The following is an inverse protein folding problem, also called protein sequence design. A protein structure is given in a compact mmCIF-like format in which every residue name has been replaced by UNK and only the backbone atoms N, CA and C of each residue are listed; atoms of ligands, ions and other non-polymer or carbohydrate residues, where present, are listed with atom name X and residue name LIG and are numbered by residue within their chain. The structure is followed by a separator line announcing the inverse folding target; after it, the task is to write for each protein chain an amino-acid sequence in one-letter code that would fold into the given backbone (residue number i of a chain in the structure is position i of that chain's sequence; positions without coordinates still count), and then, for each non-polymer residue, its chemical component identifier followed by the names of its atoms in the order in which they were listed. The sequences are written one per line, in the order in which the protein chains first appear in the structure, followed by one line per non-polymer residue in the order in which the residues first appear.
data_IF_200319825316
#
_entry.id   IF_200319825316
#
_cell.length_a   1.000
_cell.length_b   1.000
_cell.length_c   1.000
_cell.angle_alpha   90.00
_cell.angle_beta   90.00
_cell.angle_gamma   90.00
#
_symmetry.space_group_name_H-M   'P 1'
#
loop_
_entity.id
_entity.type
_entity.pdbx_description
1 polymer ?
#
# COMPACT_ATOMS: atom_id res chain seq x y z
N UNK A 1 8.98 -11.97 -13.59
CA UNK A 1 10.14 -10.86 -13.27
C UNK A 1 9.52 -9.30 -13.01
N UNK A 2 9.63 -8.72 -12.58
CA UNK A 2 9.26 -7.05 -12.21
C UNK A 2 9.93 -6.34 -13.35
N UNK A 3 9.10 -5.48 -14.28
CA UNK A 3 9.55 -4.85 -14.91
C UNK A 3 9.95 -3.48 -14.86
N UNK A 4 9.77 -2.93 -13.27
CA UNK A 4 10.52 -1.65 -12.88
C UNK A 4 11.40 -2.13 -11.82
N UNK A 5 12.70 -1.80 -11.70
CA UNK A 5 13.60 -1.63 -10.80
C UNK A 5 13.31 -1.35 -9.38
N UNK A 6 13.23 -2.30 -8.39
CA UNK A 6 13.30 -1.78 -6.64
C UNK A 6 14.20 -1.29 -6.43
N UNK A 7 13.34 0.12 -5.60
CA UNK A 7 14.68 0.93 -5.13
C UNK A 7 14.83 0.36 -3.48
N UNK A 8 15.38 0.85 -2.73
CA UNK A 8 16.01 1.02 -1.74
C UNK A 8 15.05 1.90 -0.71
N UNK A 9 14.27 2.59 -0.93
CA UNK A 9 12.92 2.84 -0.20
C UNK A 9 11.55 2.22 -0.15
N UNK A 10 11.36 2.10 1.01
CA UNK A 10 10.12 0.86 0.98
C UNK A 10 10.13 -0.32 1.51
N UNK A 11 8.89 -0.87 2.37
CA UNK A 11 9.15 -2.17 3.19
C UNK A 11 8.66 -3.54 2.20
N UNK A 12 7.76 -2.99 1.04
CA UNK A 12 7.46 -4.00 0.53
C UNK A 12 7.89 -4.03 -1.20
N UNK A 13 7.57 -4.91 -1.58
CA UNK A 13 7.99 -5.16 -3.34
C UNK A 13 6.95 -3.88 -4.00
N UNK A 14 6.18 -3.64 -3.37
CA UNK A 14 5.07 -2.30 -4.21
C UNK A 14 5.76 -1.07 -3.41
N UNK A 15 5.65 -1.25 -2.33
CA UNK A 15 6.70 0.43 -1.84
C UNK A 15 7.90 0.75 -2.61
N UNK A 16 9.12 -0.53 -2.58
CA UNK A 16 10.01 -0.51 -3.44
C UNK A 16 9.76 0.37 -4.66
N UNK A 17 8.86 -0.40 -5.05
CA UNK A 17 8.74 0.14 -7.12
C UNK A 17 8.10 1.58 -6.97
N UNK A 18 7.76 1.90 -6.07
CA UNK A 18 7.15 3.38 -6.16
C UNK A 18 8.09 4.51 -5.19
N UNK A 19 9.27 3.65 -4.22
CA UNK A 19 10.40 4.40 -4.16
C UNK A 19 11.23 5.26 -4.89
N UNK A 20 11.09 4.19 -6.24
CA UNK A 20 11.60 5.06 -7.12
C UNK A 20 11.79 6.25 -7.56
N UNK A 21 10.56 7.11 -7.02
CA UNK A 21 10.57 8.07 -6.84
C UNK A 21 9.61 8.86 -5.42
N UNK A 22 11.09 8.92 -4.55
CA UNK A 22 10.88 9.15 -2.84
C UNK A 22 9.45 10.44 -2.22
N UNK A 23 9.18 11.21 -3.33
CA UNK A 23 7.89 12.52 -3.12
C UNK A 23 6.80 11.57 -3.05
N UNK A 24 6.17 10.59 -4.19
CA UNK A 24 5.27 10.13 -4.09
C UNK A 24 5.44 9.09 -3.23
N UNK A 25 6.45 8.30 -2.77
CA UNK A 25 6.66 7.42 -1.61
C UNK A 25 6.00 7.94 -0.55
N UNK A 26 6.38 9.28 -0.15
CA UNK A 26 6.12 9.42 1.28
C UNK A 26 4.56 9.89 1.28
N UNK A 27 4.30 10.35 0.23
CA UNK A 27 2.51 10.60 0.31
C UNK A 27 1.74 9.60 0.20
N UNK A 28 2.18 8.37 -0.61
CA UNK A 28 1.69 7.24 -0.49
C UNK A 28 1.40 6.62 1.22
N UNK A 29 2.64 6.64 1.57
CA UNK A 29 3.13 6.33 3.06
C UNK A 29 1.78 7.10 4.20
N UNK A 30 2.03 8.25 3.91
CA UNK A 30 1.12 9.28 4.83
C UNK A 30 -0.35 8.86 4.39
N UNK A 31 -0.83 8.58 3.28
CA UNK A 31 -2.35 7.82 2.96
C UNK A 31 -2.30 6.70 4.09
N UNK A 32 -1.62 5.60 3.64
CA UNK A 32 -1.61 4.35 4.42
C UNK A 32 -2.19 4.56 5.64
N UNK A 33 -0.55 5.48 6.43
CA UNK A 33 -1.14 5.78 7.73
C UNK A 33 -2.10 6.39 8.41
N UNK A 34 -2.68 7.25 7.61
CA UNK A 34 -4.06 8.11 7.80
C UNK A 34 -5.27 7.43 8.04
N UNK A 35 -5.36 6.31 6.56
CA UNK A 35 -5.98 4.92 6.97
C UNK A 35 -6.31 4.14 8.01
N UNK A 36 -5.10 3.85 8.43
CA UNK A 36 -5.08 2.88 9.54
C UNK A 36 -5.26 3.26 11.13
N UNK A 37 -4.97 4.73 10.99
CA UNK A 37 -4.90 5.50 12.35
C UNK A 37 -6.53 6.40 12.12
N UNK A 38 -7.28 6.21 11.38
CA UNK A 38 -8.68 6.50 11.37
C UNK A 38 -9.48 5.97 12.52
N UNK A 39 -10.19 6.42 13.31
CA UNK A 39 -10.62 5.77 14.76
C UNK A 39 -11.95 4.84 14.01
N UNK A 40 -13.04 5.00 13.01
CA UNK A 40 -14.26 4.49 12.59
C UNK A 40 -14.00 3.53 12.15
N UNK A 41 -12.95 2.67 11.90
CA UNK A 41 -13.20 1.31 11.48
C UNK A 41 -12.26 0.59 11.96
N UNK A 42 -12.31 -0.29 12.86
CA UNK A 42 -11.80 -1.42 13.74
C UNK A 42 -11.00 -2.34 12.68
N UNK A 43 -9.75 -2.36 13.15
CA UNK A 43 -9.02 -3.17 12.60
C UNK A 43 -9.25 -4.78 11.74
N UNK A 44 -10.18 -5.02 12.16
CA UNK A 44 -10.55 -6.25 11.07
C UNK A 44 -11.92 -5.98 9.76
N UNK A 45 -12.17 -4.70 10.10
CA UNK A 45 -12.88 -3.91 8.81
C UNK A 45 -11.83 -3.58 8.14
N UNK A 46 -10.97 -2.77 8.71
CA UNK A 46 -10.23 -2.34 7.23
C UNK A 46 -9.46 -3.39 6.62
N UNK A 47 -9.22 -4.73 7.22
CA UNK A 47 -8.68 -5.90 6.47
C UNK A 47 -9.76 -6.25 5.56
N UNK A 48 -10.59 -6.45 6.24
CA UNK A 48 -11.83 -6.10 4.87
C UNK A 48 -11.71 -5.37 3.56
N UNK A 49 -12.03 -4.40 4.09
CA UNK A 49 -11.77 -3.27 2.85
C UNK A 49 -10.69 -3.73 1.93
N UNK A 50 -9.64 -3.73 2.52
CA UNK A 50 -8.50 -4.27 1.66
C UNK A 50 -8.71 -5.27 0.58
N UNK A 51 -8.94 -6.39 1.34
CA UNK A 51 -9.24 -7.84 0.35
C UNK A 51 -10.28 -7.65 -0.51
N UNK A 52 -11.35 -7.02 0.07
CA UNK A 52 -12.65 -6.89 -1.12
C UNK A 52 -11.87 -5.84 -2.28
N UNK A 53 -10.84 -4.83 -2.38
CA UNK A 53 -10.52 -3.98 -3.10
C UNK A 53 -9.37 -4.53 -3.74
N UNK A 54 -8.63 -6.01 -3.24
CA UNK A 54 -7.47 -6.27 -3.75
C UNK A 54 -8.56 -7.56 -4.96
N UNK A 55 -9.91 -8.41 -4.87
CA UNK A 55 -10.52 -9.22 -5.16
C UNK A 55 -11.25 -8.06 -6.23
N UNK A 56 -11.27 -6.80 -6.46
CA UNK A 56 -12.11 -6.40 -7.60
C UNK A 56 -10.95 -6.03 -8.69
N UNK A 57 -9.84 -5.98 -8.25
CA UNK A 57 -8.39 -5.66 -8.82
C UNK A 57 -7.94 -7.25 -9.42
N UNK A 58 -8.40 -8.24 -9.28
CA UNK A 58 -7.75 -9.57 -9.25
C UNK A 58 -6.49 -9.72 -8.52
N UNK A 59 -6.18 -9.04 -8.01
CA UNK A 59 -5.08 -9.14 -7.00
C UNK A 59 -4.72 -10.32 -6.27
N UNK A 60 -4.07 -10.84 -6.71
CA UNK A 60 -4.23 -12.09 -5.62
C UNK A 60 -3.41 -11.72 -4.28
N UNK A 61 -4.10 -12.11 -3.29
CA UNK A 61 -3.88 -11.55 -2.28
C UNK A 61 -3.23 -12.37 -1.22
#
# INVERSE_FOLDING_TARGET
MARIPESDYGNSPYKKIIGNNPAIHEKWVGLEEEFFRHPTLGSKLLEQVRRVSAWGQECEY
#
